data_IF_532386933767
#
_entry.id   IF_532386933767
#
_cell.length_a   1.000
_cell.length_b   1.000
_cell.length_c   1.000
_cell.angle_alpha   90.00
_cell.angle_beta   90.00
_cell.angle_gamma   90.00
#
_symmetry.space_group_name_H-M   'P 1'
#
loop_
_entity.id
_entity.type
_entity.pdbx_description
1 polymer ?
#
# COMPACT_ATOMS: atom_id res chain seq x y z
N UNK A 1 -23.94 1.31 16.96
CA UNK A 1 -23.23 2.09 15.70
C UNK A 1 -21.72 1.39 15.40
N UNK A 2 -21.47 0.62 14.82
CA UNK A 2 -20.09 0.16 14.59
C UNK A 2 -18.83 1.22 14.36
N UNK A 3 -18.23 0.72 15.46
CA UNK A 3 -17.18 2.07 15.74
C UNK A 3 -16.48 2.37 14.65
N UNK A 4 -15.96 3.99 14.40
CA UNK A 4 -15.09 4.69 13.67
C UNK A 4 -13.98 4.31 13.83
N UNK A 5 -13.42 3.20 13.95
CA UNK A 5 -12.16 2.66 14.20
C UNK A 5 -11.82 1.36 13.68
N UNK A 6 -12.86 0.88 13.25
CA UNK A 6 -12.89 -0.70 12.19
C UNK A 6 -13.58 -0.41 10.55
N UNK A 7 -12.87 -1.56 9.68
CA UNK A 7 -13.37 -1.81 8.70
C UNK A 7 -14.01 -3.12 8.90
N UNK A 8 -14.47 -3.59 7.79
CA UNK A 8 -14.66 -4.59 7.06
C UNK A 8 -12.91 -5.79 7.42
N UNK A 9 -13.01 -7.15 7.71
CA UNK A 9 -11.90 -7.12 7.13
C UNK A 9 -10.92 -7.35 5.67
N UNK A 10 -9.49 -7.03 5.57
CA UNK A 10 -9.24 -7.23 4.59
C UNK A 10 -9.71 -8.88 3.98
N UNK A 11 -9.64 -8.64 2.30
CA UNK A 11 -9.88 -9.54 1.63
C UNK A 11 -8.72 -10.28 1.19
N UNK A 12 -9.02 -11.95 1.01
CA UNK A 12 -7.96 -12.99 1.27
C UNK A 12 -6.95 -12.65 0.07
N UNK A 13 -5.74 -13.02 -0.39
CA UNK A 13 -4.90 -12.82 -0.87
C UNK A 13 -5.70 -13.55 -2.35
N UNK A 14 -5.96 -13.44 -3.82
CA UNK A 14 -6.34 -14.13 -4.77
C UNK A 14 -4.59 -14.69 -5.07
N UNK A 15 -4.76 -16.08 -6.16
CA UNK A 15 -3.71 -16.63 -6.90
C UNK A 15 -3.36 -15.93 -7.44
N UNK A 16 -3.38 -14.90 -8.34
CA UNK A 16 -3.37 -13.96 -9.41
C UNK A 16 -2.70 -12.68 -8.55
N UNK A 17 -2.47 -12.42 -6.91
CA UNK A 17 -1.49 -11.32 -6.36
C UNK A 17 -0.18 -11.44 -7.33
N UNK A 18 0.97 -10.03 -7.28
CA UNK A 18 2.07 -9.67 -7.74
C UNK A 18 3.17 -9.93 -6.28
N UNK A 19 4.32 -10.61 -5.83
CA UNK A 19 5.02 -10.35 -5.12
C UNK A 19 5.92 -10.06 -5.04
N UNK A 20 6.63 -9.44 -3.71
CA UNK A 20 7.15 -8.39 -3.52
C UNK A 20 8.73 -8.18 -4.60
N UNK A 21 9.31 -10.07 -5.19
CA UNK A 21 10.28 -9.96 -5.71
C UNK A 21 9.85 -9.26 -7.22
N UNK A 22 8.74 -9.00 -7.63
CA UNK A 22 8.18 -8.68 -8.83
C UNK A 22 7.92 -6.92 -8.86
N UNK A 23 7.46 -6.70 -7.67
CA UNK A 23 7.00 -5.27 -7.45
C UNK A 23 8.87 -4.29 -7.08
N UNK A 24 9.83 -5.02 -6.76
CA UNK A 24 10.86 -4.04 -5.98
C UNK A 24 11.85 -4.30 -7.20
N UNK A 25 11.24 -5.25 -8.44
CA UNK A 25 12.49 -5.22 -9.50
C UNK A 25 11.85 -3.63 -10.37
N UNK A 26 11.11 -3.12 -10.17
CA UNK A 26 10.66 -2.12 -10.99
C UNK A 26 10.56 -0.68 -9.81
N UNK A 27 9.67 -0.75 -9.09
CA UNK A 27 9.48 -0.29 -8.18
C UNK A 27 10.13 0.17 -6.51
N UNK A 28 11.69 1.33 -6.97
CA UNK A 28 13.08 1.59 -6.24
C UNK A 28 12.85 2.03 -4.97
N UNK A 29 12.84 1.21 -3.86
CA UNK A 29 12.87 0.98 -3.06
C UNK A 29 13.90 0.44 -1.39
N UNK A 30 14.51 0.93 -0.59
CA UNK A 30 15.78 0.68 0.08
C UNK A 30 14.95 -0.06 1.03
N UNK A 31 15.88 -1.45 1.63
CA UNK A 31 15.24 -2.75 2.03
C UNK A 31 14.18 -2.43 3.17
N UNK A 32 14.48 -1.30 3.79
CA UNK A 32 13.89 -0.87 5.01
C UNK A 32 12.04 -0.33 4.46
N UNK A 33 12.13 0.24 3.54
CA UNK A 33 10.62 0.74 2.85
C UNK A 33 10.34 -0.24 1.81
N UNK A 34 10.75 -1.59 1.43
CA UNK A 34 9.94 -2.52 0.99
C UNK A 34 8.88 -3.48 1.96
N UNK A 35 7.90 -2.45 1.79
CA UNK A 35 6.91 -2.43 2.74
C UNK A 35 5.47 -3.73 2.35
N UNK A 36 5.66 -4.30 0.94
CA UNK A 36 4.74 -5.01 0.59
C UNK A 36 5.44 -6.58 0.36
N UNK A 37 4.95 -7.23 0.83
CA UNK A 37 5.05 -9.14 0.45
C UNK A 37 4.74 -9.34 -0.80
N UNK A 38 3.08 -8.88 -0.82
CA UNK A 38 2.14 -9.24 -2.11
C UNK A 38 1.14 -8.08 -2.16
N UNK A 39 0.85 -7.72 -3.23
CA UNK A 39 -0.07 -7.40 -3.76
C UNK A 39 -1.14 -7.79 -4.74
N UNK A 40 -2.72 -7.40 -4.73
CA UNK A 40 -3.79 -8.00 -5.58
C UNK A 40 -5.18 -7.18 -5.61
N UNK A 41 -5.82 -7.27 -7.20
CA UNK A 41 -6.74 -6.91 -6.98
C UNK A 41 -8.33 -7.73 -6.84
N UNK A 42 -8.80 -7.00 -5.84
CA UNK A 42 -10.15 -7.75 -5.50
C UNK A 42 -11.36 -6.13 -5.44
N UNK A 43 -12.68 -7.24 -5.91
CA UNK A 43 -14.01 -6.15 -6.52
C UNK A 43 -13.17 -4.57 -6.51
N UNK A 44 -12.37 -4.57 -7.43
CA UNK A 44 -11.98 -2.47 -8.05
C UNK A 44 -11.49 -2.56 -6.44
N UNK A 45 -11.04 -2.91 -5.29
CA UNK A 45 -10.06 -2.15 -4.52
C UNK A 45 -8.88 -3.04 -4.94
N UNK A 46 -7.49 -2.66 -4.46
CA UNK A 46 -6.08 -3.03 -4.38
C UNK A 46 -5.95 -3.35 -3.06
N UNK A 47 -5.56 -4.34 -2.56
CA UNK A 47 -4.46 -4.87 -1.27
C UNK A 47 -3.65 -5.33 -1.01
N UNK A 48 -2.73 -4.52 -0.14
CA UNK A 48 -1.18 -4.51 -0.24
C UNK A 48 -1.27 -5.35 1.17
N UNK A 49 -0.07 -6.64 1.28
CA UNK A 49 -0.35 -6.67 2.34
C UNK A 49 1.45 -6.59 2.73
N UNK A 50 1.49 -6.38 3.98
CA UNK A 50 2.91 -5.84 4.66
C UNK A 50 3.71 -6.94 5.11
N UNK A 51 4.93 -7.14 4.44
CA UNK A 51 5.90 -7.72 4.89
C UNK A 51 6.34 -8.11 6.64
N UNK A 52 6.64 -9.12 6.83
CA UNK A 52 6.37 -9.69 8.27
C UNK A 52 7.76 -8.80 8.80
N UNK A 53 8.95 -8.99 8.28
CA UNK A 53 10.19 -8.88 8.60
C UNK A 53 11.06 -7.94 7.83
N UNK A 54 10.97 -6.20 8.58
CA UNK A 54 11.51 -5.48 7.60
C UNK A 54 12.69 -4.34 8.44
N UNK A 55 13.71 -4.73 7.77
CA UNK A 55 15.04 -3.66 8.79
C UNK A 55 14.67 -2.70 9.22
N UNK A 56 15.41 -2.16 10.30
CA UNK A 56 15.11 -1.17 11.17
C UNK A 56 15.06 0.36 9.93
N UNK A 57 14.29 1.15 9.91
CA UNK A 57 13.92 2.23 9.21
C UNK A 57 14.82 3.71 10.11
N UNK A 58 14.95 3.60 10.89
CA UNK A 58 15.55 4.40 11.88
C UNK A 58 16.68 4.44 12.95
N UNK A 59 17.10 5.74 13.71
CA UNK A 59 18.28 5.21 14.51
C UNK A 59 17.77 6.21 16.00
N UNK A 60 18.26 5.65 17.10
CA UNK A 60 17.81 4.18 17.53
C UNK A 60 16.10 3.81 16.78
N UNK A 61 16.25 2.61 16.78
CA UNK A 61 14.90 1.93 16.42
C UNK A 61 13.34 1.83 16.71
N UNK A 62 13.86 2.07 18.06
CA UNK A 62 12.77 2.21 19.00
C UNK A 62 12.50 3.53 19.04
N UNK A 63 13.01 4.41 18.34
CA UNK A 63 12.43 5.87 18.47
C UNK A 63 10.89 6.30 18.49
N UNK A 64 10.23 6.89 19.17
CA UNK A 64 8.57 7.36 19.11
C UNK A 64 8.44 8.00 17.71
N UNK A 65 7.55 7.62 17.19
CA UNK A 65 6.93 8.61 15.81
C UNK A 65 5.95 8.89 16.25
N UNK A 66 5.48 10.16 15.97
CA UNK A 66 3.87 10.94 15.77
C UNK A 66 2.91 10.62 14.39
N UNK A 67 3.68 9.85 13.88
CA UNK A 67 3.44 9.13 12.70
C UNK A 67 3.35 7.89 12.45
N UNK A 68 3.00 7.13 11.66
CA UNK A 68 3.19 5.62 11.00
C UNK A 68 3.87 5.99 9.60
N UNK A 69 5.14 6.11 9.40
CA UNK A 69 5.46 6.01 8.36
C UNK A 69 5.48 5.06 7.05
N UNK A 70 5.70 3.71 7.58
CA UNK A 70 5.91 2.47 7.09
C UNK A 70 4.57 2.11 6.49
N UNK A 71 3.00 2.19 7.57
CA UNK A 71 1.73 2.38 7.18
C UNK A 71 1.62 3.46 5.94
N UNK A 72 1.49 4.22 6.58
CA UNK A 72 1.39 5.55 4.54
C UNK A 72 2.03 4.91 4.00
N UNK A 73 3.08 4.60 3.70
CA UNK A 73 4.28 3.60 2.52
C UNK A 73 3.37 2.36 1.75
N UNK A 74 2.59 1.61 3.00
CA UNK A 74 1.87 0.42 3.09
C UNK A 74 0.80 1.14 1.69
N UNK A 75 0.55 1.80 2.42
CA UNK A 75 -0.79 2.65 1.36
C UNK A 75 -0.68 3.26 0.09
N UNK A 76 0.77 4.49 -0.02
CA UNK A 76 1.49 4.72 -1.55
C UNK A 76 1.95 3.63 -2.01
N UNK A 77 2.40 2.39 -1.77
CA UNK A 77 2.76 1.77 -2.96
C UNK A 77 1.98 0.66 -3.33
N UNK A 78 0.93 0.48 -2.07
CA UNK A 78 -0.40 -0.42 -3.14
C UNK A 78 -0.94 0.24 -4.19
N UNK A 79 -1.12 1.85 -4.21
CA UNK A 79 -1.72 2.82 -5.05
C UNK A 79 -0.57 2.55 -6.23
N UNK A 80 0.60 2.49 -5.96
CA UNK A 80 1.45 2.60 -7.05
C UNK A 80 1.63 1.04 -7.35
N UNK A 81 1.71 0.11 -6.75
CA UNK A 81 1.56 -1.02 -7.23
C UNK A 81 0.13 -1.09 -9.03
N UNK A 82 -0.78 -0.31 -8.27
CA UNK A 82 -2.05 -0.68 -9.60
C UNK A 82 -1.70 0.58 -10.38
N UNK A 83 -1.46 1.90 -10.16
CA UNK A 83 -0.98 2.65 -11.15
C UNK A 83 0.07 1.75 -12.20
N UNK A 84 1.10 1.57 -12.06
CA UNK A 84 2.13 0.55 -12.56
C UNK A 84 1.81 -0.27 -13.77
N UNK A 85 0.46 -1.45 -12.61
CA UNK A 85 -0.05 -2.08 -13.38
C UNK A 85 -1.05 -1.90 -14.45
N UNK A 86 -1.94 -0.81 -14.03
CA UNK A 86 -2.81 -0.11 -15.08
C UNK A 86 -2.61 0.87 -15.87
N UNK A 87 -1.90 1.77 -15.92
CA UNK A 87 -1.39 2.72 -16.45
C UNK A 87 0.25 2.39 -17.13
N UNK A 88 1.04 1.87 -16.52
CA UNK A 88 2.31 1.63 -16.92
C UNK A 88 3.26 2.78 -16.91
N UNK A 89 2.76 3.41 -15.89
CA UNK A 89 3.63 4.74 -15.61
C UNK A 89 4.20 4.69 -13.73
N UNK A 90 5.27 5.18 -13.31
CA UNK A 90 5.47 5.60 -12.04
C UNK A 90 4.79 6.84 -11.36
N UNK A 91 4.57 7.01 -10.51
CA UNK A 91 4.06 8.19 -10.36
C UNK A 91 4.43 8.52 -8.65
N UNK A 92 4.63 9.70 -8.32
CA UNK A 92 5.42 10.47 -6.67
C UNK A 92 4.58 10.79 -6.07
N UNK A 93 4.14 10.70 -4.80
CA UNK A 93 3.24 11.29 -4.14
C UNK A 93 3.79 12.63 -3.98
N UNK A 94 1.77 13.28 -4.71
CA UNK A 94 1.94 14.65 -4.52
C UNK A 94 0.81 15.36 -3.71
N UNK A 95 0.33 15.25 -3.43
CA UNK A 95 -1.04 15.60 -2.25
C UNK A 95 -1.96 14.49 -1.28
N UNK A 96 -2.31 14.97 -0.10
CA UNK A 96 -3.15 13.86 0.44
C UNK A 96 -3.92 15.05 1.18
N UNK A 97 -5.36 14.56 1.10
CA UNK A 97 -6.38 15.83 1.91
C UNK A 97 -6.54 15.68 2.91
N UNK A 98 -6.35 14.26 3.30
CA UNK A 98 -6.42 14.00 4.87
C UNK A 98 -5.86 12.53 5.42
N UNK A 99 -5.25 12.66 6.62
CA UNK A 99 -4.24 11.78 7.13
C UNK A 99 -4.69 11.30 8.42
N UNK A 100 -5.23 10.36 8.91
CA UNK A 100 -5.38 10.08 10.70
C UNK A 100 -4.65 8.35 10.97
N UNK A 101 -4.72 8.84 12.00
CA UNK A 101 -3.60 7.90 12.72
C UNK A 101 -4.05 7.15 13.40
N UNK A 102 -5.18 6.16 14.00
CA UNK A 102 -6.17 5.65 14.25
C UNK A 102 -5.43 5.08 15.78
N UNK A 103 -4.13 4.08 15.44
CA UNK A 103 -3.78 3.65 16.62
C UNK A 103 -2.25 3.08 16.23
N UNK A 104 -1.27 2.97 17.34
CA UNK A 104 0.25 2.55 16.31
C UNK A 104 0.09 0.63 16.14
N UNK A 105 1.14 0.48 15.36
CA UNK A 105 1.59 -0.70 14.98
C UNK A 105 2.61 -1.15 15.70
N UNK A 106 2.65 -0.75 17.01
CA UNK A 106 3.75 -1.37 17.77
C UNK A 106 3.05 -2.56 18.68
N UNK A 107 4.07 -3.94 18.29
CA UNK A 107 3.68 -5.02 19.21
C UNK A 107 2.62 -5.49 18.45
N UNK A 108 2.01 -5.07 17.38
CA UNK A 108 0.66 -6.12 16.40
C UNK A 108 1.33 -7.71 16.75
N UNK A 109 0.31 -8.42 16.58
CA UNK A 109 0.00 -9.66 16.33
C UNK A 109 -0.54 -9.90 14.95
N UNK A 110 0.66 -10.91 13.97
CA UNK A 110 -0.73 -10.86 12.62
C UNK A 110 0.05 -9.77 11.48
N UNK A 111 -1.22 -9.89 10.39
CA UNK A 111 -0.76 -9.09 9.18
C UNK A 111 -1.23 -7.48 8.99
N UNK A 112 -0.51 -6.90 8.68
CA UNK A 112 -1.42 -5.35 8.52
C UNK A 112 -1.70 -5.95 6.59
N UNK A 113 -2.59 -5.16 6.20
CA UNK A 113 -3.26 -4.55 4.77
C UNK A 113 -3.28 -3.51 4.63
N UNK A 114 -2.82 -2.84 3.75
CA UNK A 114 -3.33 -1.58 2.98
C UNK A 114 -4.84 -1.74 2.32
N UNK A 115 -5.31 -1.67 2.20
CA UNK A 115 -7.02 -1.69 0.90
C UNK A 115 -7.19 -0.25 0.65
N UNK A 116 -6.86 -0.28 -0.80
CA UNK A 116 -6.88 1.06 -1.69
C UNK A 116 -8.24 0.58 -2.63
N UNK A 117 -8.60 2.15 -2.26
CA UNK A 117 -9.85 2.03 -3.15
C UNK A 117 -9.16 3.21 -4.87
N UNK A 118 -8.62 2.97 -5.56
CA UNK A 118 -8.73 4.03 -6.87
C UNK A 118 -10.23 4.75 -6.98
N UNK A 119 -9.70 6.37 -7.39
CA UNK A 119 -11.11 6.86 -7.55
C UNK A 119 -10.54 7.81 -8.96
N UNK A 120 -12.20 8.01 -9.92
CA UNK A 120 -12.28 8.48 -11.18
C UNK A 120 -11.13 8.18 -12.06
N UNK A 121 -10.80 6.90 -11.83
CA UNK A 121 -10.27 6.13 -13.29
C UNK A 121 -8.75 6.24 -12.76
N UNK A 122 -8.28 6.00 -11.19
CA UNK A 122 -6.34 6.44 -11.07
C UNK A 122 -6.28 7.58 -10.73
N UNK A 123 -6.82 9.21 -10.35
CA UNK A 123 -6.71 10.26 -10.52
C UNK A 123 -6.40 10.58 -9.00
N UNK A 124 -7.17 9.94 -7.97
CA UNK A 124 -7.12 9.81 -6.40
C UNK A 124 -7.31 8.32 -5.99
N UNK A 125 -6.97 8.49 -4.64
CA UNK A 125 -6.49 7.53 -3.72
C UNK A 125 -7.63 7.16 -2.32
N UNK A 126 -8.18 6.24 -2.31
CA UNK A 126 -8.76 6.51 -0.33
C UNK A 126 -8.10 5.46 0.01
N UNK A 127 -7.56 5.12 1.00
CA UNK A 127 -7.19 3.99 1.50
C UNK A 127 -6.98 4.00 2.83
N UNK A 128 -6.93 2.49 3.86
CA UNK A 128 -6.64 2.25 5.22
C UNK A 128 -6.13 1.42 5.12
N UNK A 129 -5.25 1.67 6.36
CA UNK A 129 -4.64 0.27 6.99
C UNK A 129 -5.19 -0.64 7.75
N UNK A 130 -5.80 -1.95 7.88
CA UNK A 130 -6.10 -2.58 8.84
C UNK A 130 -5.25 -4.20 9.30
N UNK A 131 -5.73 -4.48 10.07
CA UNK A 131 -5.51 -5.72 10.34
C UNK A 131 -6.49 -7.24 10.02
N UNK A 132 -6.38 -8.81 10.68
CA UNK A 132 -7.22 -9.65 9.76
C UNK A 132 -8.41 -8.97 10.26
N UNK A 133 -8.24 -8.58 11.57
CA UNK A 133 -10.04 -8.75 12.60
C UNK A 133 -10.62 -7.42 12.10
N UNK A 134 -10.15 -6.64 11.30
CA UNK A 134 -10.99 -5.13 10.72
C UNK A 134 -10.63 -3.68 11.83
N UNK A 135 -9.14 -3.89 12.34
CA UNK A 135 -8.58 -2.95 13.28
C UNK A 135 -8.38 -1.76 12.49
N UNK A 136 -8.88 -0.71 12.17
CA UNK A 136 -8.12 0.13 11.56
C UNK A 136 -6.43 0.83 12.27
N UNK A 137 -5.64 1.44 11.92
CA UNK A 137 -4.36 1.54 12.23
C UNK A 137 -4.17 3.18 11.49
N UNK A 138 -4.61 3.13 10.13
CA UNK A 138 -4.35 4.55 9.31
C UNK A 138 -5.60 4.63 8.30
N UNK A 139 -5.75 6.04 8.21
CA UNK A 139 -6.94 6.69 7.20
C UNK A 139 -6.24 7.41 6.42
N UNK A 140 -6.07 7.26 4.82
CA UNK A 140 -5.64 7.76 4.05
C UNK A 140 -6.80 8.86 3.33
N UNK A 141 -7.37 10.04 2.88
CA UNK A 141 -7.82 10.78 1.81
C UNK A 141 -7.68 11.24 0.81
N UNK A 142 -8.01 11.20 -0.27
CA UNK A 142 -7.73 11.80 -1.42
C UNK A 142 -5.77 12.25 -1.65
N UNK A 143 -5.54 11.08 -1.50
CA UNK A 143 -3.85 10.75 -2.13
C UNK A 143 -4.04 10.12 -3.63
N UNK A 144 -2.90 11.96 -4.13
CA UNK A 144 -2.81 12.07 -5.64
C UNK A 144 -1.73 11.61 -5.78
N UNK A 145 -1.03 11.54 -7.04
CA UNK A 145 0.31 11.16 -7.79
C UNK A 145 0.25 12.20 -8.71
N UNK A 146 1.86 12.81 -9.25
CA UNK A 146 2.20 13.09 -10.40
C UNK A 146 3.24 11.66 -10.88
N UNK A 147 2.22 11.94 -12.22
CA UNK A 147 3.14 10.43 -12.79
C UNK A 147 4.43 10.90 -13.69
N UNK A 148 5.01 10.56 -13.75
CA UNK A 148 6.37 10.16 -14.31
C UNK A 148 6.55 10.21 -15.65
N UNK A 149 7.39 11.19 -16.39
CA UNK A 149 6.83 10.90 -18.21
C UNK A 149 7.83 9.50 -18.86
N UNK A 150 8.34 8.96 -17.90
CA UNK A 150 9.15 7.62 -18.43
C UNK A 150 7.89 6.52 -18.11
N UNK A 151 7.82 5.34 -19.37
CA UNK A 151 6.92 4.41 -19.02
C UNK A 151 7.90 3.25 -18.46
N UNK A 152 6.94 2.05 -17.86
CA UNK A 152 8.10 1.19 -17.01
C UNK A 152 8.08 0.18 -18.29
N UNK A 153 9.32 -0.53 -18.06
CA UNK A 153 9.67 -1.58 -19.15
C UNK A 153 8.41 -2.38 -19.11
N UNK A 154 8.32 -2.79 -19.90
CA UNK A 154 6.69 -4.11 -20.29
C UNK A 154 7.24 -5.23 -20.04
N UNK A 155 8.22 -5.67 -19.88
CA UNK A 155 7.97 -7.07 -19.89
C UNK A 155 8.30 -7.24 -17.91
N UNK A 156 9.12 -6.33 -17.09
CA UNK A 156 9.27 -6.04 -15.67
C UNK A 156 8.18 -5.54 -15.53
N UNK A 157 6.57 -5.09 -16.47
CA UNK A 157 5.52 -4.31 -15.39
C UNK A 157 4.81 -5.86 -15.54
N UNK A 158 5.01 -6.90 -16.90
CA UNK A 158 3.76 -7.78 -16.97
C UNK A 158 2.91 -8.51 -15.45
N UNK A 159 4.36 -8.62 -14.71
CA UNK A 159 3.39 -9.41 -13.27
C UNK A 159 2.20 -8.52 -12.14
N UNK A 160 2.60 -6.94 -12.44
CA UNK A 160 1.34 -5.98 -11.95
C UNK A 160 0.52 -6.00 -12.54
N UNK A 161 0.58 -6.03 -13.93
CA UNK A 161 -0.55 -6.15 -15.42
C UNK A 161 -1.58 -7.16 -14.78
N UNK A 162 -0.73 -8.01 -14.96
CA UNK A 162 -2.27 -9.62 -14.67
C UNK A 162 -2.65 -9.46 -13.30
N UNK A 163 -1.78 -9.24 -12.01
CA UNK A 163 -2.71 -8.86 -10.86
C UNK A 163 -3.45 -8.01 -10.48
N UNK A 164 -3.16 -6.39 -11.24
CA UNK A 164 -4.27 -5.61 -11.60
C UNK A 164 -5.30 -5.16 -12.68
N UNK A 165 -5.46 -6.47 -13.60
CA UNK A 165 -6.21 -6.77 -14.62
C UNK A 165 -8.04 -7.24 -14.14
#
# INVERSE_FOLDING_TARGET
PAGRDRSDAPPHASDAGVADKDIYQIYFHGPAYQVLDTAWRDNGMVVGRMAEQLPDDRRPADLEMVTEPRLIELCFQTAGVWQIGTTGRMALPQHIDELEVVRSADGIEGRLHAVVSPKDGGKSFDAHVTDEAGNLYVVLRGYQTAELPEDVDPDKRKPLRVAMD
#
